data_IF_213867581176
#
_entry.id   IF_213867581176
#
_cell.length_a   1.000
_cell.length_b   1.000
_cell.length_c   1.000
_cell.angle_alpha   90.00
_cell.angle_beta   90.00
_cell.angle_gamma   90.00
#
_symmetry.space_group_name_H-M   'P 1'
#
loop_
_entity.id
_entity.type
_entity.pdbx_description
1 polymer ?
#
# COMPACT_ATOMS: atom_id res chain seq x y z
N UNK A 1 -3.78 -6.76 8.26
CA UNK A 1 -2.47 -6.82 7.98
C UNK A 1 -1.83 -5.82 8.80
N UNK A 2 -0.48 -5.28 8.92
CA UNK A 2 0.21 -4.79 9.67
C UNK A 2 1.23 -3.74 8.49
N UNK A 3 1.47 -2.08 8.62
CA UNK A 3 1.93 -1.41 8.10
C UNK A 3 2.97 -0.63 8.58
N UNK A 4 4.46 -0.70 8.14
CA UNK A 4 5.12 0.69 8.95
C UNK A 4 5.49 1.53 7.53
N UNK A 5 5.43 2.71 7.94
CA UNK A 5 6.07 3.68 7.02
C UNK A 5 7.49 4.31 7.49
N UNK A 6 8.80 4.37 6.78
CA UNK A 6 9.62 4.83 7.51
C UNK A 6 10.25 6.01 6.72
N UNK A 7 9.59 6.27 5.95
CA UNK A 7 9.65 7.47 4.97
C UNK A 7 9.85 7.69 3.33
N UNK A 8 9.94 8.39 2.69
CA UNK A 8 10.11 8.60 1.04
C UNK A 8 8.91 7.14 0.85
N UNK A 9 9.47 6.39 0.16
CA UNK A 9 8.64 5.32 -0.80
C UNK A 9 9.11 4.07 0.04
N UNK A 10 9.92 3.73 1.14
CA UNK A 10 10.22 2.85 2.18
C UNK A 10 9.25 2.47 3.32
N UNK A 11 8.68 0.76 3.20
CA UNK A 11 7.74 0.23 3.60
C UNK A 11 7.91 -1.37 4.10
N UNK A 12 8.11 -1.46 5.67
CA UNK A 12 7.26 -2.96 5.90
C UNK A 12 6.45 -3.39 6.27
N UNK A 13 5.93 -4.37 5.45
CA UNK A 13 4.41 -4.66 5.35
C UNK A 13 4.21 -5.99 5.89
N UNK A 14 3.39 -6.51 7.05
CA UNK A 14 3.27 -7.77 7.19
C UNK A 14 2.09 -8.52 6.78
N UNK A 15 2.08 -9.24 5.83
CA UNK A 15 0.31 -9.85 5.33
C UNK A 15 0.61 -11.31 4.93
N UNK A 16 -0.14 -12.01 4.85
CA UNK A 16 -0.55 -13.30 4.46
C UNK A 16 0.40 -14.02 5.35
N UNK A 17 0.96 -13.71 6.61
CA UNK A 17 1.88 -14.46 7.14
C UNK A 17 2.91 -14.36 6.85
N UNK A 18 3.75 -13.38 6.27
CA UNK A 18 4.90 -12.51 5.10
C UNK A 18 5.25 -11.34 5.61
N UNK A 19 6.45 -11.38 5.57
CA UNK A 19 7.14 -9.62 5.65
C UNK A 19 7.47 -9.06 3.86
N UNK A 20 7.12 -8.40 3.42
CA UNK A 20 7.29 -7.23 2.45
C UNK A 20 8.22 -6.10 2.78
N UNK A 21 9.15 -6.15 2.04
CA UNK A 21 9.97 -4.93 2.22
C UNK A 21 9.62 -4.16 0.91
N UNK A 22 9.26 -2.73 1.10
CA UNK A 22 9.24 -1.94 0.08
C UNK A 22 10.37 -0.72 -0.14
N UNK A 23 11.22 -0.58 -1.30
CA UNK A 23 12.15 0.50 -1.60
C UNK A 23 12.92 0.63 -0.06
N UNK A 24 13.51 -0.24 0.12
CA UNK A 24 14.60 -0.01 1.25
C UNK A 24 15.88 0.49 1.03
N UNK A 25 16.54 0.75 -0.15
CA UNK A 25 17.41 1.56 -0.66
C UNK A 25 16.80 3.66 -0.66
N UNK A 26 15.05 3.48 -0.42
CA UNK A 26 15.00 4.66 -0.37
C UNK A 26 14.44 5.25 1.07
N UNK A 27 15.03 4.17 1.81
CA UNK A 27 14.68 4.92 4.05
C UNK A 27 15.89 5.83 3.98
N UNK A 28 15.33 6.80 4.88
CA UNK A 28 15.69 7.78 5.38
C UNK A 28 16.99 7.40 5.76
N UNK A 29 18.46 8.01 6.09
CA UNK A 29 19.51 7.93 6.54
C UNK A 29 20.12 7.12 8.22
N UNK A 30 19.13 7.89 8.44
CA UNK A 30 18.73 7.49 9.77
C UNK A 30 18.20 5.74 10.49
N UNK A 31 17.70 5.08 8.99
CA UNK A 31 17.10 3.49 9.22
C UNK A 31 18.63 2.88 8.61
N UNK A 32 18.77 1.83 9.39
CA UNK A 32 19.39 1.15 9.16
C UNK A 32 18.74 -0.12 7.89
N UNK A 33 19.05 -0.27 6.42
CA UNK A 33 18.84 -0.72 5.75
C UNK A 33 18.83 -2.26 6.08
N UNK A 34 20.13 -2.43 6.70
CA UNK A 34 19.69 -4.61 7.00
C UNK A 34 19.30 -4.58 8.28
N UNK A 35 19.06 -4.01 9.24
CA UNK A 35 17.96 -4.23 10.17
C UNK A 35 16.20 -4.04 9.77
N UNK A 36 15.91 -3.47 8.14
CA UNK A 36 14.74 -2.95 7.99
C UNK A 36 14.22 -4.49 6.83
N UNK A 37 15.33 -4.88 6.53
CA UNK A 37 15.61 -6.46 5.19
C UNK A 37 15.43 -7.67 6.38
N UNK A 38 15.72 -7.18 7.40
CA UNK A 38 16.35 -8.29 8.22
C UNK A 38 15.31 -9.10 8.45
N UNK A 39 14.86 -10.38 7.77
CA UNK A 39 13.74 -11.51 8.06
C UNK A 39 12.70 -11.06 7.27
N UNK A 40 12.76 -9.64 6.51
CA UNK A 40 11.97 -10.10 5.36
C UNK A 40 11.92 -10.89 4.41
N UNK A 41 10.62 -11.83 3.73
CA UNK A 41 10.40 -12.68 3.09
C UNK A 41 11.07 -11.98 1.52
N UNK A 42 10.28 -10.60 1.42
CA UNK A 42 10.62 -10.04 -0.10
C UNK A 42 10.94 -8.72 0.26
N UNK A 43 12.15 -8.54 -0.58
CA UNK A 43 12.23 -6.91 -0.74
C UNK A 43 12.13 -6.65 -2.38
N UNK A 44 11.72 -5.48 -2.63
CA UNK A 44 11.10 -5.29 -3.75
C UNK A 44 11.13 -3.65 -3.55
N UNK A 45 11.30 -3.40 -4.99
CA UNK A 45 11.45 -2.26 -5.66
C UNK A 45 10.16 -1.74 -5.47
N UNK A 46 9.67 -0.19 -6.17
CA UNK A 46 8.28 0.10 -6.12
C UNK A 46 8.26 0.19 -7.80
N UNK A 47 8.87 0.41 -8.46
CA UNK A 47 9.46 0.45 -10.07
C UNK A 47 10.24 -0.89 -10.35
N UNK A 48 10.08 -1.50 -9.85
CA UNK A 48 11.33 -3.12 -10.45
C UNK A 48 10.48 -3.66 -11.59
N UNK A 49 10.39 -4.80 -12.28
CA UNK A 49 10.53 -5.33 -13.32
C UNK A 49 9.30 -6.45 -12.22
N UNK A 50 8.11 -6.02 -13.07
CA UNK A 50 7.07 -6.91 -12.35
C UNK A 50 6.15 -7.27 -13.25
N UNK A 51 5.20 -8.01 -12.89
CA UNK A 51 4.12 -8.26 -13.95
C UNK A 51 3.26 -7.25 -13.80
N UNK A 52 2.91 -6.74 -15.02
CA UNK A 52 2.18 -5.60 -15.61
C UNK A 52 0.90 -6.08 -15.30
N UNK A 53 -0.26 -5.24 -14.26
CA UNK A 53 -1.67 -5.96 -14.14
C UNK A 53 -2.72 -5.01 -14.69
N UNK A 54 -3.80 -4.92 -15.89
CA UNK A 54 -4.70 -4.53 -15.73
C UNK A 54 -5.70 -4.54 -15.10
N UNK A 55 -5.29 -3.59 -14.29
CA UNK A 55 -5.79 -2.56 -13.07
C UNK A 55 -7.69 -2.70 -13.21
N UNK A 56 -8.10 -2.47 -14.41
CA UNK A 56 -9.73 -2.50 -14.28
C UNK A 56 -10.61 -3.68 -13.72
N UNK A 57 -9.44 -4.44 -14.52
CA UNK A 57 -9.93 -6.10 -14.75
C UNK A 57 -9.53 -6.79 -13.40
N UNK A 58 -8.82 -6.16 -12.90
CA UNK A 58 -8.04 -6.98 -12.02
C UNK A 58 -8.77 -7.32 -10.97
N UNK A 59 -8.42 -8.91 -9.71
CA UNK A 59 -9.64 -9.42 -9.22
C UNK A 59 -8.57 -10.10 -8.03
N UNK A 60 -8.92 -9.69 -6.73
CA UNK A 60 -7.87 -10.20 -6.20
C UNK A 60 -8.10 -11.90 -5.61
N UNK A 61 -7.31 -12.32 -5.57
CA UNK A 61 -6.86 -14.02 -5.75
C UNK A 61 -8.44 -14.45 -4.27
N UNK A 62 -8.41 -15.73 -5.15
CA UNK A 62 -9.57 -16.64 -3.67
C UNK A 62 -8.38 -17.05 -3.01
N UNK A 63 -9.39 -16.80 -1.71
CA UNK A 63 -8.72 -17.49 -0.15
C UNK A 63 -8.33 -18.74 -0.18
N UNK A 64 -6.88 -19.70 -0.14
CA UNK A 64 -6.70 -21.11 -0.87
C UNK A 64 -7.42 -21.63 0.58
N UNK A 65 -8.25 -22.78 -0.12
CA UNK A 65 -8.82 -23.52 1.01
C UNK A 65 -8.20 -24.68 1.95
N UNK A 66 -8.26 -24.18 2.99
CA UNK A 66 -7.49 -25.01 4.45
C UNK A 66 -7.42 -26.59 3.91
N UNK A 67 -8.33 -27.29 2.94
CA UNK A 67 -8.05 -28.39 2.83
C UNK A 67 -7.20 -28.78 1.81
N UNK A 68 -6.83 -27.42 0.59
CA UNK A 68 -5.99 -27.69 -0.18
C UNK A 68 -4.72 -26.93 0.39
N UNK A 69 -4.57 -26.59 1.06
CA UNK A 69 -3.46 -25.79 2.07
C UNK A 69 -2.23 -26.61 2.57
N UNK A 70 -1.30 -26.95 1.60
CA UNK A 70 0.22 -27.44 2.09
C UNK A 70 0.64 -27.45 3.63
N UNK A 71 1.83 -27.08 3.89
CA UNK A 71 3.02 -27.09 5.09
C UNK A 71 3.00 -25.52 4.82
N UNK A 72 3.23 -25.40 3.43
CA UNK A 72 3.56 -23.96 3.22
C UNK A 72 2.49 -22.72 2.79
N UNK A 73 2.84 -21.82 3.59
CA UNK A 73 2.35 -20.29 3.23
C UNK A 73 2.79 -20.14 1.78
N UNK A 74 1.03 -19.40 1.23
CA UNK A 74 0.99 -19.12 -0.47
C UNK A 74 2.23 -17.74 -0.55
N UNK A 75 2.50 -17.74 -1.38
CA UNK A 75 3.87 -16.83 -1.32
C UNK A 75 2.78 -15.22 -1.95
N UNK A 76 2.93 -14.41 -1.44
CA UNK A 76 2.17 -13.10 -1.93
C UNK A 76 2.78 -12.55 -3.16
N UNK A 77 1.63 -12.37 -4.04
CA UNK A 77 1.67 -11.73 -5.14
C UNK A 77 1.97 -9.99 -5.39
N UNK A 78 2.95 -10.10 -6.23
CA UNK A 78 3.10 -8.41 -6.34
C UNK A 78 3.07 -7.90 -7.93
N UNK A 79 2.26 -6.95 -8.32
CA UNK A 79 2.46 -6.31 -9.37
C UNK A 79 2.86 -5.13 -9.38
N UNK A 80 3.60 -4.65 -10.88
CA UNK A 80 3.68 -3.15 -11.57
C UNK A 80 1.43 -2.14 -11.69
N UNK A 81 1.01 -1.97 -10.49
CA UNK A 81 -0.46 -0.98 -11.33
C UNK A 81 -0.27 -0.19 -11.83
N UNK A 82 0.96 0.84 -12.03
CA UNK A 82 1.59 2.10 -13.00
C UNK A 82 2.62 2.34 -12.36
N UNK A 83 3.80 3.50 -13.20
CA UNK A 83 4.68 4.15 -12.98
C UNK A 83 4.24 4.59 -11.46
N UNK A 84 5.01 4.63 -10.00
CA UNK A 84 5.01 4.63 -8.97
C UNK A 84 3.71 3.95 -8.27
N UNK A 85 3.66 2.65 -8.36
CA UNK A 85 2.69 2.31 -8.10
C UNK A 85 2.28 0.65 -8.25
N UNK A 86 1.95 0.13 -6.69
CA UNK A 86 2.75 -1.09 -6.36
C UNK A 86 1.36 -1.90 -5.99
N UNK A 87 0.54 -2.91 -6.78
CA UNK A 87 0.07 -3.77 -5.72
C UNK A 87 0.14 -4.94 -5.36
N UNK A 88 -0.68 -5.31 -4.37
CA UNK A 88 0.06 -6.40 -3.08
C UNK A 88 -1.24 -6.96 -2.74
N UNK A 89 -1.37 -8.74 -3.18
CA UNK A 89 -2.07 -9.77 -2.76
C UNK A 89 -2.10 -10.87 -2.04
N UNK A 90 -2.22 -10.95 -0.42
CA UNK A 90 -2.05 -11.87 -0.37
C UNK A 90 -3.11 -13.00 0.74
N UNK A 91 -2.76 -13.34 0.97
CA UNK A 91 -3.85 -14.56 1.61
C UNK A 91 -4.42 -13.63 2.92
N UNK A 92 -5.97 -14.42 3.31
CA UNK A 92 -6.21 -13.68 4.50
C UNK A 92 -6.56 -12.12 4.77
N UNK A 93 -5.83 -11.30 4.23
CA UNK A 93 -5.40 -9.97 4.07
C UNK A 93 -6.43 -9.27 3.27
N UNK A 94 -6.75 -7.90 3.21
CA UNK A 94 -7.37 -7.06 2.08
C UNK A 94 -6.00 -6.80 0.81
N UNK A 95 -6.23 -6.96 -0.23
CA UNK A 95 -5.44 -6.32 -1.08
C UNK A 95 -4.58 -4.72 -0.40
N UNK A 96 -3.66 -4.36 -0.61
CA UNK A 96 -2.64 -3.24 -0.70
C UNK A 96 -2.60 -2.45 -1.85
N UNK A 97 -2.97 -1.48 -2.30
CA UNK A 97 -2.06 -0.52 -3.26
C UNK A 97 -1.67 0.54 -2.49
N UNK A 98 -0.24 0.85 -2.93
CA UNK A 98 0.73 1.71 -2.54
C UNK A 98 0.79 2.95 -3.99
N UNK A 99 0.53 4.15 -3.63
CA UNK A 99 0.63 5.01 -4.78
C UNK A 99 1.45 6.16 -4.27
N UNK A 100 2.77 6.23 -4.92
CA UNK A 100 3.51 7.39 -4.82
C UNK A 100 3.32 8.47 -6.28
N UNK A 101 3.29 7.62 -7.25
CA UNK A 101 2.64 8.53 -8.78
C UNK A 101 1.60 9.09 -8.42
N UNK A 102 0.67 9.11 -10.06
CA UNK A 102 -0.43 9.67 -10.16
C UNK A 102 -1.19 8.16 -9.94
N UNK A 103 -2.65 8.60 -9.82
CA UNK A 103 -3.56 7.66 -9.60
C UNK A 103 -3.85 6.97 -10.81
N UNK A 104 -3.99 5.59 -10.93
CA UNK A 104 -4.09 4.75 -11.92
C UNK A 104 -5.55 4.40 -12.06
N UNK A 105 -5.53 3.70 -13.00
CA UNK A 105 -7.48 3.60 -13.23
C UNK A 105 -7.56 2.15 -12.70
N UNK A 106 -8.83 2.13 -12.09
CA UNK A 106 -9.02 1.17 -10.88
C UNK A 106 -10.89 0.66 -11.65
N UNK A 107 -10.65 -0.45 -10.71
CA UNK A 107 -11.53 -1.70 -10.91
C UNK A 107 -12.31 -1.18 -9.50
N UNK A 108 -13.88 -2.05 -9.62
CA UNK A 108 -14.68 -1.89 -8.13
C UNK A 108 -13.56 -2.55 -7.18
N UNK A 109 -12.78 -3.43 -7.92
CA UNK A 109 -12.35 -4.29 -6.50
C UNK A 109 -11.16 -2.66 -5.58
N UNK A 110 -11.03 -1.79 -5.98
CA UNK A 110 -10.52 -1.06 -5.00
C UNK A 110 -11.40 -0.29 -3.58
N UNK A 111 -12.64 -0.81 -3.75
CA UNK A 111 -13.31 -0.48 -2.73
C UNK A 111 -13.18 -1.46 -1.36
N UNK A 112 -12.39 -2.44 -1.99
CA UNK A 112 -12.05 -3.52 -0.68
C UNK A 112 -10.22 -3.56 -0.52
N UNK A 113 -10.15 -2.53 -0.73
CA UNK A 113 -8.48 -2.67 -1.19
C UNK A 113 -8.14 -1.22 0.31
N UNK A 114 -6.89 -1.62 0.90
CA UNK A 114 -6.38 -0.39 1.84
C UNK A 114 -5.65 -0.05 0.64
N UNK A 115 -5.63 1.42 0.71
CA UNK A 115 -4.99 2.25 -0.21
C UNK A 115 -3.76 3.41 0.11
N UNK A 116 -2.90 2.92 0.12
CA UNK A 116 -1.60 4.14 0.66
C UNK A 116 -1.04 5.25 -0.25
N UNK A 117 -1.02 6.28 -0.15
CA UNK A 117 -0.78 7.65 -1.21
C UNK A 117 0.59 8.27 -0.17
N UNK A 118 1.41 8.36 -0.86
CA UNK A 118 2.91 8.63 -0.42
C UNK A 118 3.61 9.41 -1.12
N UNK A 119 4.19 10.49 -0.31
CA UNK A 119 4.58 11.74 -0.64
C UNK A 119 3.75 13.02 -0.69
N UNK A 120 4.37 13.89 -1.94
CA UNK A 120 3.45 14.94 -1.99
C UNK A 120 1.99 15.07 -2.79
N UNK A 121 1.45 16.41 -2.75
CA UNK A 121 0.35 16.57 -3.33
C UNK A 121 -0.94 15.32 -2.83
N UNK A 122 -0.68 15.06 -1.75
CA UNK A 122 -1.63 14.34 -1.08
C UNK A 122 -2.90 14.18 -1.59
N UNK A 123 -3.28 15.93 -0.90
CA UNK A 123 -4.74 16.32 -0.66
C UNK A 123 -5.43 16.02 -2.00
N UNK A 124 -4.50 16.34 -3.53
CA UNK A 124 -5.07 16.46 -4.82
C UNK A 124 -4.97 14.77 -5.21
N UNK A 125 -4.66 13.87 -5.08
CA UNK A 125 -4.29 12.51 -5.31
C UNK A 125 -5.52 11.66 -4.06
N UNK A 126 -5.71 12.29 -3.41
CA UNK A 126 -6.98 11.50 -3.02
C UNK A 126 -8.36 12.02 -3.22
N UNK A 127 -8.33 13.25 -3.84
CA UNK A 127 -9.58 13.77 -4.85
C UNK A 127 -9.60 13.20 -5.85
N UNK A 128 -8.76 12.61 -6.68
CA UNK A 128 -8.99 12.23 -7.77
C UNK A 128 -8.85 10.49 -7.51
N UNK A 129 -8.62 10.00 -6.21
CA UNK A 129 -8.86 8.45 -5.80
C UNK A 129 -10.52 8.15 -5.51
N UNK A 130 -11.09 9.20 -4.90
CA UNK A 130 -12.55 9.37 -4.45
C UNK A 130 -13.35 9.49 -5.60
N UNK A 131 -13.23 10.43 -6.44
CA UNK A 131 -13.55 10.53 -7.99
C UNK A 131 -14.04 9.68 -8.85
N UNK A 132 -12.48 8.26 -8.60
CA UNK A 132 -12.77 7.15 -9.30
C UNK A 132 -13.17 5.79 -8.55
N UNK A 133 -13.11 5.83 -6.98
CA UNK A 133 -13.62 5.10 -6.27
C UNK A 133 -13.39 5.15 -5.09
N UNK A 134 -13.95 4.87 -3.90
CA UNK A 134 -14.27 5.14 -2.68
C UNK A 134 -13.59 3.85 -1.44
N UNK A 135 -12.61 3.69 -1.54
CA UNK A 135 -11.81 2.74 -0.66
C UNK A 135 -12.38 3.09 0.60
N UNK A 136 -11.82 1.69 1.83
CA UNK A 136 -12.77 1.56 2.84
C UNK A 136 -11.87 2.52 3.57
N UNK A 137 -10.53 2.18 3.13
CA UNK A 137 -9.00 2.61 4.36
C UNK A 137 -8.28 3.37 3.28
N UNK A 138 -8.08 5.18 3.68
CA UNK A 138 -7.10 5.72 2.97
C UNK A 138 -6.22 5.85 3.43
N UNK A 139 -4.50 5.91 3.47
CA UNK A 139 -3.74 5.79 4.58
C UNK A 139 -3.26 6.73 3.58
N UNK A 140 -2.32 8.02 4.47
CA UNK A 140 -1.51 9.20 3.92
C UNK A 140 0.07 9.02 4.46
N UNK A 141 1.08 8.62 3.69
CA UNK A 141 2.47 8.90 4.04
C UNK A 141 2.98 10.02 3.50
N UNK A 142 2.95 11.43 4.05
CA UNK A 142 4.07 12.40 3.62
C UNK A 142 4.33 13.26 5.07
N UNK A 143 4.64 14.26 4.58
CA UNK A 143 5.73 15.45 5.72
C UNK A 143 4.17 16.00 6.31
N UNK A 144 4.42 16.58 7.52
CA UNK A 144 2.91 16.95 8.22
C UNK A 144 2.52 18.34 7.71
N UNK A 145 3.32 18.93 7.00
CA UNK A 145 2.80 19.97 5.94
C UNK A 145 2.24 19.62 4.89
N UNK A 146 1.95 18.63 4.37
CA UNK A 146 1.33 17.97 3.49
C UNK A 146 0.59 16.91 4.13
N UNK A 147 0.34 16.27 5.31
CA UNK A 147 -0.92 15.75 5.92
C UNK A 147 -2.07 16.33 6.63
N UNK A 148 -1.46 17.66 7.07
CA UNK A 148 -2.18 19.13 7.36
C UNK A 148 -3.27 19.62 6.96
N UNK A 149 -2.65 20.07 4.88
CA UNK A 149 -2.98 20.42 4.21
C UNK A 149 -4.18 19.33 3.29
N UNK A 150 -4.08 17.90 3.74
CA UNK A 150 -4.74 16.89 2.97
C UNK A 150 -5.88 16.51 4.17
N UNK A 151 -5.67 16.66 5.41
CA UNK A 151 -6.85 16.44 6.29
C UNK A 151 -7.75 17.83 6.21
N UNK A 152 -7.44 19.18 6.30
CA UNK A 152 -7.50 20.06 6.36
C UNK A 152 -8.76 20.50 5.03
N UNK A 153 -8.71 19.75 3.46
CA UNK A 153 -9.33 19.88 2.69
C UNK A 153 -10.10 18.50 2.39
N UNK A 154 -9.66 17.34 2.50
CA UNK A 154 -10.93 15.95 2.22
C UNK A 154 -12.11 15.96 3.36
N UNK A 155 -11.93 16.29 4.91
CA UNK A 155 -12.62 16.04 5.50
C UNK A 155 -14.18 15.86 5.10
N UNK A 156 -14.66 16.77 4.23
CA UNK A 156 -15.94 16.71 3.72
C UNK A 156 -16.27 15.94 2.46
N UNK A 157 -15.20 15.11 2.03
CA UNK A 157 -15.04 14.34 0.73
C UNK A 157 -15.56 12.73 0.66
N UNK A 158 -14.75 12.40 1.76
CA UNK A 158 -14.20 10.62 1.92
C UNK A 158 -16.01 10.03 2.22
N UNK A 159 -17.27 10.48 2.26
CA UNK A 159 -18.69 9.34 1.74
C UNK A 159 -18.35 8.32 2.94
N UNK A 160 -17.52 8.27 3.90
CA UNK A 160 -17.23 7.28 4.90
C UNK A 160 -16.51 6.56 4.79
N UNK A 161 -15.33 6.74 4.02
CA UNK A 161 -13.79 6.31 3.43
C UNK A 161 -13.39 6.84 5.66
N UNK A 162 -12.45 5.89 5.82
CA UNK A 162 -11.76 5.98 6.71
C UNK A 162 -9.94 6.52 5.98
N UNK A 163 -9.85 7.90 6.77
CA UNK A 163 -8.51 8.44 5.97
C UNK A 163 -7.97 8.03 7.59
N UNK A 164 -6.08 7.48 7.43
CA UNK A 164 -5.36 7.98 8.31
C UNK A 164 -4.23 8.24 8.00
N UNK A 165 -3.18 8.97 8.91
CA UNK A 165 -1.53 9.45 8.70
C UNK A 165 -0.97 8.15 9.14
N UNK A 166 0.22 7.65 8.43
CA UNK A 166 1.30 6.97 8.84
C UNK A 166 2.13 8.17 9.42
N UNK A 167 2.56 7.48 10.77
CA UNK A 167 3.99 7.81 11.21
C UNK A 167 4.99 7.00 11.23
N UNK A 168 6.45 8.08 10.43
CA UNK A 168 7.44 6.95 10.55
C UNK A 168 7.74 6.41 11.74
N UNK A 169 8.17 5.28 11.48
CA UNK A 169 8.23 3.94 12.15
C UNK A 169 7.72 3.48 13.12
N UNK A 170 6.13 4.11 13.15
CA UNK A 170 5.01 3.65 14.07
C UNK A 170 4.64 2.60 12.92
N UNK A 171 4.10 1.45 13.58
CA UNK A 171 3.69 0.47 12.94
C UNK A 171 1.57 0.39 13.17
N UNK A 172 1.32 0.30 12.11
CA UNK A 172 -0.51 0.48 12.00
C UNK A 172 -0.91 -0.70 11.67
N UNK A 173 -2.23 -1.58 11.88
CA UNK A 173 -2.76 -2.55 12.21
C UNK A 173 -3.97 -2.03 11.50
N UNK A 174 -4.21 -2.52 10.38
CA UNK A 174 -5.32 -2.25 8.87
C UNK A 174 -6.09 -3.30 8.71
#
# INVERSE_FOLDING_TARGET
MKLTWFGNTTFRIHTGGQIVVVDAGAAPKRIDANELVSGADHVIGLNGNRKVTELPAWKPRPRQRLLDAGEQVRPVEVWSAAPDCLLIDADEDMPLLLIAGSVPQLGRWAEKTVIVIVGQTLAQRVERLVDIALPRLIALAGDDDELDRAFAKLQHKLDGASLIALEPGLAVEV
#
